data_IF_190656964146
#
_entry.id   IF_190656964146
#
_cell.length_a   1.000
_cell.length_b   1.000
_cell.length_c   1.000
_cell.angle_alpha   90.00
_cell.angle_beta   90.00
_cell.angle_gamma   90.00
#
_symmetry.space_group_name_H-M   'P 1'
#
loop_
_entity.id
_entity.type
_entity.pdbx_description
1 polymer ?
#
# COMPACT_ATOMS: atom_id res chain seq x y z
N UNK A 1 12.31 12.81 -18.96
CA UNK A 1 12.55 10.95 -18.13
C UNK A 1 10.93 10.58 -17.59
N UNK A 2 10.76 9.28 -18.23
CA UNK A 2 9.51 8.78 -17.69
C UNK A 2 9.35 8.66 -16.19
N UNK A 3 8.06 9.05 -15.97
CA UNK A 3 8.08 8.55 -14.67
C UNK A 3 7.90 6.88 -14.10
N UNK A 4 8.04 6.11 -15.23
CA UNK A 4 8.46 4.40 -14.54
C UNK A 4 9.52 4.42 -14.17
N UNK A 5 10.54 5.11 -15.43
CA UNK A 5 11.97 5.41 -14.57
C UNK A 5 12.62 5.35 -13.60
N UNK A 6 11.63 6.71 -13.44
CA UNK A 6 12.75 7.39 -12.16
C UNK A 6 12.03 6.26 -10.80
N UNK A 7 10.35 5.80 -11.41
CA UNK A 7 10.04 4.64 -9.97
C UNK A 7 11.06 3.70 -10.08
N UNK A 8 11.17 3.13 -10.96
CA UNK A 8 12.72 1.83 -10.95
C UNK A 8 13.70 2.09 -10.39
N UNK A 9 14.43 3.11 -10.75
CA UNK A 9 15.74 3.98 -10.22
C UNK A 9 15.52 4.25 -8.72
N UNK A 10 14.29 4.46 -8.08
CA UNK A 10 13.80 4.82 -6.45
C UNK A 10 13.51 3.00 -5.72
N UNK A 11 12.98 2.65 -6.50
CA UNK A 11 13.08 1.03 -6.28
C UNK A 11 14.44 0.24 -5.76
N UNK A 12 15.15 0.61 -7.17
CA UNK A 12 17.01 0.06 -7.11
C UNK A 12 17.51 0.48 -5.97
N UNK A 13 17.29 2.28 -5.36
CA UNK A 13 17.74 2.54 -4.49
C UNK A 13 17.61 2.46 -3.18
N UNK A 14 16.14 1.84 -2.94
CA UNK A 14 15.50 1.35 -1.66
C UNK A 14 15.66 -0.42 -1.39
N UNK A 15 15.64 -0.58 -2.65
CA UNK A 15 16.34 -2.25 -2.47
C UNK A 15 17.59 -2.14 -2.59
N UNK A 16 18.74 -1.34 -2.57
CA UNK A 16 20.11 -1.48 -1.89
C UNK A 16 20.32 -0.67 -0.49
N UNK A 17 19.26 -0.35 0.27
CA UNK A 17 19.35 0.41 1.35
C UNK A 17 18.39 -0.65 2.40
N UNK A 18 18.14 -1.70 1.68
CA UNK A 18 17.42 -2.70 2.69
C UNK A 18 18.74 -3.80 2.39
N UNK A 19 18.83 -4.16 1.40
CA UNK A 19 20.22 -4.77 1.18
C UNK A 19 21.37 -4.80 1.95
N UNK A 20 21.83 -3.25 2.32
CA UNK A 20 22.78 -2.75 3.14
C UNK A 20 22.50 -3.05 4.66
N UNK A 21 21.12 -3.36 4.91
CA UNK A 21 20.49 -3.11 6.35
C UNK A 21 21.22 -4.02 6.83
N UNK A 22 21.60 -4.17 8.17
CA UNK A 22 22.14 -5.20 8.86
C UNK A 22 20.98 -6.35 9.80
N UNK A 23 21.17 -6.85 10.29
CA UNK A 23 19.73 -7.89 10.86
C UNK A 23 19.71 -7.43 11.98
N UNK A 24 20.72 -6.72 12.77
CA UNK A 24 20.22 -5.72 14.07
C UNK A 24 19.02 -4.51 13.63
N UNK A 25 19.67 -3.99 12.73
CA UNK A 25 18.97 -3.29 12.48
C UNK A 25 17.17 -3.45 12.23
N UNK A 26 17.45 -4.17 11.14
CA UNK A 26 16.25 -5.04 10.57
C UNK A 26 15.10 -5.66 12.02
N UNK A 27 15.38 -6.15 12.41
CA UNK A 27 15.54 -7.05 14.00
C UNK A 27 14.54 -5.14 15.11
N UNK A 28 15.74 -4.87 14.80
CA UNK A 28 15.36 -3.45 15.80
C UNK A 28 13.59 -2.65 15.34
N UNK A 29 14.12 -2.82 14.13
CA UNK A 29 12.77 -1.99 13.41
C UNK A 29 11.50 -2.88 13.44
N UNK A 30 11.49 -4.29 13.53
CA UNK A 30 10.62 -5.09 14.12
C UNK A 30 10.21 -4.87 15.15
N UNK A 31 11.06 -4.44 16.24
CA UNK A 31 10.91 -4.69 17.94
C UNK A 31 9.81 -3.25 18.02
N UNK A 32 10.45 -2.30 17.76
CA UNK A 32 10.02 -0.96 17.89
C UNK A 32 8.95 -0.50 17.15
N UNK A 33 8.44 -1.22 15.78
CA UNK A 33 6.94 -0.98 15.13
C UNK A 33 6.49 -2.21 15.82
N UNK A 34 6.73 -2.96 16.14
CA UNK A 34 5.96 -4.32 16.69
C UNK A 34 5.54 -5.02 15.70
N UNK A 35 6.23 -5.15 14.56
CA UNK A 35 5.42 -5.53 13.18
C UNK A 35 5.47 -7.04 13.78
N UNK A 36 4.63 -7.93 12.40
CA UNK A 36 4.12 -9.06 13.12
C UNK A 36 3.14 -9.43 11.81
N UNK A 37 3.09 -10.78 10.95
CA UNK A 37 2.43 -11.04 10.10
C UNK A 37 0.92 -10.77 9.73
N UNK A 38 0.60 -10.77 11.49
CA UNK A 38 -0.96 -10.05 11.74
C UNK A 38 -1.08 -8.65 11.46
N UNK A 39 -0.29 -7.99 11.96
CA UNK A 39 -0.53 -6.44 11.45
C UNK A 39 0.11 -6.05 10.05
N UNK A 40 0.83 -7.16 9.23
CA UNK A 40 0.59 -6.45 7.24
C UNK A 40 -1.52 -6.70 7.49
N UNK A 41 -2.08 -7.51 7.35
CA UNK A 41 -3.23 -7.45 6.98
C UNK A 41 -4.08 -6.17 7.55
N UNK A 42 -3.35 -5.54 8.29
CA UNK A 42 -4.27 -4.30 9.28
C UNK A 42 -4.38 -2.93 8.13
N UNK A 43 -3.58 -2.63 7.44
CA UNK A 43 -3.70 -1.58 6.18
C UNK A 43 -4.31 -2.20 5.40
N UNK A 44 -4.25 -3.23 4.95
CA UNK A 44 -5.59 -3.85 3.96
C UNK A 44 -7.07 -3.94 4.41
N UNK A 45 -7.39 -4.04 5.12
CA UNK A 45 -8.14 -4.12 5.74
C UNK A 45 -9.26 -2.47 5.98
N UNK A 46 -8.12 -1.83 6.54
CA UNK A 46 -8.27 -0.20 6.68
C UNK A 46 -8.38 0.16 5.47
N UNK A 47 -8.01 -0.05 4.31
CA UNK A 47 -7.91 0.28 2.79
C UNK A 47 -9.64 -0.01 2.45
N UNK A 48 -10.03 -1.32 2.79
CA UNK A 48 -11.12 -1.55 2.24
C UNK A 48 -12.05 -0.89 2.97
N UNK A 49 -12.21 -1.00 4.32
CA UNK A 49 -13.10 0.04 5.30
C UNK A 49 -13.42 1.16 4.98
N UNK A 50 -11.93 2.13 4.71
CA UNK A 50 -12.23 3.81 4.90
C UNK A 50 -12.62 4.07 3.44
N UNK A 51 -12.30 3.05 2.67
CA UNK A 51 -12.83 3.72 1.27
C UNK A 51 -13.90 3.46 1.13
N UNK A 52 -15.08 2.53 1.69
CA UNK A 52 -16.05 2.05 1.58
C UNK A 52 -17.04 3.41 2.62
N UNK A 53 -16.40 3.62 2.95
CA UNK A 53 -17.44 4.48 4.24
C UNK A 53 -16.87 5.93 4.18
N UNK A 54 -15.92 6.07 3.09
CA UNK A 54 -15.43 7.81 2.37
C UNK A 54 -17.11 7.78 1.96
N UNK A 55 -16.93 7.08 0.87
CA UNK A 55 -18.06 6.68 -0.16
C UNK A 55 -19.47 6.79 0.09
N UNK A 56 -19.57 6.29 1.34
CA UNK A 56 -20.83 6.06 2.10
C UNK A 56 -21.00 7.32 2.03
N UNK A 57 -20.60 8.09 3.09
CA UNK A 57 -20.49 9.63 3.37
C UNK A 57 -20.57 10.69 2.30
N UNK A 58 -20.85 10.48 0.87
CA UNK A 58 -20.75 10.89 -0.16
C UNK A 58 -19.46 11.88 -0.30
N UNK A 59 -17.89 11.99 0.32
CA UNK A 59 -16.83 12.80 0.23
C UNK A 59 -16.45 12.92 -0.64
N UNK A 60 -16.88 13.33 -1.69
CA UNK A 60 -16.37 13.79 -3.23
C UNK A 60 -15.03 14.51 -3.20
N UNK A 61 -14.50 15.35 -2.28
CA UNK A 61 -13.14 15.50 -2.04
C UNK A 61 -12.04 14.15 -2.38
N UNK A 62 -12.35 12.90 -2.42
CA UNK A 62 -11.18 12.02 -2.36
C UNK A 62 -11.46 11.92 -3.91
N UNK A 63 -12.50 11.98 -4.53
CA UNK A 63 -12.37 11.97 -6.33
C UNK A 63 -10.93 12.48 -7.15
N UNK A 64 -10.15 14.21 -6.63
CA UNK A 64 -9.30 14.11 -7.11
C UNK A 64 -8.14 13.85 -6.59
N UNK A 65 -8.17 13.08 -5.48
CA UNK A 65 -6.92 12.08 -5.16
C UNK A 65 -6.80 10.86 -5.56
N UNK A 66 -7.53 10.20 -6.46
CA UNK A 66 -7.58 8.94 -6.77
C UNK A 66 -6.36 8.65 -7.42
N UNK A 67 -6.26 9.70 -8.56
CA UNK A 67 -5.00 9.30 -9.76
C UNK A 67 -3.43 9.72 -8.34
N UNK A 68 -3.46 10.72 -7.58
CA UNK A 68 -2.03 10.51 -6.85
C UNK A 68 -1.96 9.68 -6.31
N UNK A 69 -3.02 8.97 -5.53
CA UNK A 69 -2.91 8.09 -4.31
C UNK A 69 -2.87 6.76 -4.94
N UNK A 70 -3.45 6.21 -6.59
CA UNK A 70 -3.00 5.39 -6.96
C UNK A 70 -1.34 5.32 -7.61
N UNK A 71 -0.98 6.25 -8.05
CA UNK A 71 0.47 6.32 -8.09
C UNK A 71 1.14 5.91 -6.80
N UNK A 72 0.83 7.07 -5.25
CA UNK A 72 2.14 6.50 -4.42
C UNK A 72 1.62 5.04 -4.16
N UNK A 73 0.44 4.37 -4.08
CA UNK A 73 0.07 3.37 -3.89
C UNK A 73 1.12 2.17 -4.59
N UNK A 74 1.12 2.36 -6.25
CA UNK A 74 2.08 1.60 -6.73
C UNK A 74 3.70 1.64 -6.77
N UNK A 75 4.28 3.19 -5.74
CA UNK A 75 5.24 3.48 -5.93
C UNK A 75 5.63 2.43 -4.41
N UNK A 76 5.17 2.52 -3.15
CA UNK A 76 5.03 2.23 -1.71
C UNK A 76 5.36 1.06 -2.37
N UNK A 77 4.20 -0.02 -3.22
CA UNK A 77 4.27 -1.73 -3.38
C UNK A 77 5.40 -1.59 -3.86
N UNK A 78 5.81 -1.11 -5.00
CA UNK A 78 6.95 -1.58 -5.83
C UNK A 78 8.42 -1.53 -4.83
N UNK A 79 8.13 -0.41 -3.92
CA UNK A 79 9.56 -0.43 -3.03
C UNK A 79 9.87 -1.02 -2.18
N UNK A 80 8.32 -1.34 -1.44
CA UNK A 80 8.89 -2.31 -0.50
C UNK A 80 8.89 -3.85 -1.08
N UNK A 81 8.06 -4.36 -1.96
CA UNK A 81 8.80 -5.15 -2.36
C UNK A 81 10.15 -5.75 -3.23
N UNK A 82 10.55 -4.98 -3.94
CA UNK A 82 11.93 -4.54 -3.94
C UNK A 82 13.00 -4.99 -2.80
N UNK A 83 12.58 -3.81 -1.94
CA UNK A 83 13.07 -4.12 -0.43
C UNK A 83 13.37 -5.43 0.07
N UNK A 84 11.76 -6.22 0.14
CA UNK A 84 11.96 -7.52 0.52
C UNK A 84 12.57 -8.43 -0.48
N UNK A 85 12.94 -8.15 -1.30
CA UNK A 85 13.42 -9.25 -2.38
C UNK A 85 14.67 -9.14 -2.11
N UNK A 86 15.22 -7.38 -1.59
CA UNK A 86 16.52 -7.28 -1.08
C UNK A 86 17.50 -8.05 0.34
N UNK A 87 16.42 -7.60 1.08
CA UNK A 87 16.55 -8.50 2.68
C UNK A 87 16.88 -9.72 2.29
N UNK A 88 15.62 -10.76 1.43
CA UNK A 88 15.73 -11.79 1.68
C UNK A 88 17.22 -12.58 0.83
N UNK A 89 17.46 -11.28 -0.17
CA UNK A 89 18.65 -11.93 -1.31
C UNK A 89 19.84 -11.85 -0.07
N UNK A 90 19.89 -10.97 0.55
CA UNK A 90 20.74 -10.41 1.35
C UNK A 90 20.77 -11.67 2.45
N UNK A 91 20.17 -12.18 3.25
CA UNK A 91 20.10 -12.67 4.76
C UNK A 91 19.21 -14.25 4.78
N UNK A 92 18.69 -14.36 3.70
CA UNK A 92 17.99 -15.57 3.52
C UNK A 92 16.78 -16.03 4.83
N UNK A 93 16.62 -15.57 5.93
CA UNK A 93 15.77 -15.00 6.89
C UNK A 93 13.96 -14.49 6.10
N UNK A 94 13.33 -15.07 6.66
CA UNK A 94 11.83 -14.87 6.18
C UNK A 94 11.06 -13.62 7.42
N UNK A 95 11.88 -14.00 8.45
CA UNK A 95 11.16 -12.48 9.53
C UNK A 95 11.79 -11.65 9.14
N UNK A 96 12.63 -11.32 8.68
CA UNK A 96 13.01 -9.99 8.47
C UNK A 96 12.49 -9.66 7.24
N UNK A 97 11.79 -9.68 6.57
CA UNK A 97 10.95 -9.04 5.22
C UNK A 97 9.98 -8.12 6.13
N UNK A 98 9.38 -8.59 7.13
CA UNK A 98 8.55 -7.42 8.01
C UNK A 98 8.66 -6.45 7.60
N UNK A 99 9.11 -5.72 7.71
CA UNK A 99 9.75 -4.01 7.70
C UNK A 99 9.30 -3.76 6.07
N UNK A 100 10.40 -4.07 5.13
CA UNK A 100 9.76 -4.12 3.87
C UNK A 100 8.30 -4.25 3.18
N UNK A 101 7.71 -5.47 3.51
CA UNK A 101 6.43 -5.69 3.72
C UNK A 101 5.33 -5.38 3.87
N UNK A 102 6.06 -4.52 5.21
CA UNK A 102 4.59 -3.44 5.66
C UNK A 102 5.01 -2.13 4.83
N UNK A 103 5.72 -1.71 4.15
CA UNK A 103 5.77 -0.72 3.43
C UNK A 103 4.44 -1.14 2.02
N UNK A 104 4.82 -2.79 1.42
CA UNK A 104 3.72 -3.02 0.53
C UNK A 104 2.50 -2.73 1.19
N UNK A 105 2.35 -3.44 2.05
CA UNK A 105 0.87 -3.60 2.85
C UNK A 105 0.43 -2.71 2.91
N UNK A 106 0.95 -1.00 3.53
CA UNK A 106 0.57 0.06 3.11
C UNK A 106 0.10 0.66 1.64
N UNK A 107 1.46 0.50 0.90
CA UNK A 107 0.93 0.29 -0.49
C UNK A 107 -0.28 0.01 -1.41
N UNK A 108 -0.84 -1.39 -0.60
CA UNK A 108 -1.51 -2.14 -1.10
C UNK A 108 -3.26 -2.03 0.25
N UNK A 109 -3.25 -1.24 0.89
CA UNK A 109 -3.79 -0.78 1.93
C UNK A 109 -4.35 0.56 1.32
N UNK A 110 -3.78 1.88 0.59
CA UNK A 110 -4.43 2.41 0.07
C UNK A 110 -4.33 2.18 -1.26
N UNK A 111 -4.35 1.28 -2.19
CA UNK A 111 -4.57 0.67 -3.68
C UNK A 111 -6.18 0.48 -3.55
N UNK A 112 -6.51 -0.16 -2.08
CA UNK A 112 -8.01 -1.02 -1.80
C UNK A 112 -8.72 -0.23 -1.00
N UNK A 113 -8.24 1.55 -0.61
CA UNK A 113 -9.01 2.67 -0.24
C UNK A 113 -9.18 2.64 -1.66
N UNK A 114 -8.78 3.61 -2.64
CA UNK A 114 -9.12 3.76 -3.83
C UNK A 114 -10.33 3.29 -4.62
N UNK A 115 -9.72 1.80 -4.57
CA UNK A 115 -10.30 0.76 -4.85
C UNK A 115 -12.18 0.60 -4.39
N UNK A 116 -12.34 0.66 -3.46
CA UNK A 116 -13.21 0.10 -2.85
C UNK A 116 -13.92 1.51 -3.13
N UNK A 117 -13.47 2.55 -2.60
CA UNK A 117 -14.16 3.86 -2.67
C UNK A 117 -14.89 4.57 -4.55
N UNK A 118 -14.10 3.92 -5.17
CA UNK A 118 -14.56 3.98 -7.10
C UNK A 118 -15.68 2.98 -6.64
N UNK A 119 -15.59 1.61 -6.10
CA UNK A 119 -16.34 0.93 -6.74
C UNK A 119 -17.76 0.85 -5.37
N UNK A 120 -17.93 1.30 -4.35
CA UNK A 120 -19.17 1.61 -4.26
C UNK A 120 -20.03 3.17 -4.93
N UNK A 121 -18.87 3.81 -5.39
CA UNK A 121 -19.61 5.50 -6.12
C UNK A 121 -20.12 4.83 -7.42
N UNK A 122 -19.51 3.96 -8.13
CA UNK A 122 -20.14 3.41 -9.08
C UNK A 122 -21.57 2.76 -9.19
N UNK A 123 -21.69 1.79 -8.00
CA UNK A 123 -23.04 1.21 -7.48
C UNK A 123 -23.88 1.99 -7.35
N UNK A 124 -23.44 3.23 -6.33
CA UNK A 124 -24.32 4.02 -6.13
C UNK A 124 -25.04 4.98 -7.15
N UNK A 125 -24.12 5.15 -8.34
CA UNK A 125 -24.79 5.74 -9.88
C UNK A 125 -25.42 4.92 -10.37
N UNK A 126 -25.42 3.31 -10.58
CA UNK A 126 -26.08 2.12 -11.05
C UNK A 126 -27.46 1.90 -10.54
N UNK A 127 -27.80 2.27 -9.18
CA UNK A 127 -29.14 2.49 -8.90
C UNK A 127 -30.42 2.98 -9.42
N UNK A 128 -30.79 2.22 -10.20
CA UNK A 128 -32.31 2.72 -11.11
C UNK A 128 -32.60 3.61 -10.31
N UNK A 129 -33.70 4.80 -10.67
CA UNK A 129 -34.40 6.14 -9.92
C UNK A 129 -35.57 5.51 -10.48
N UNK A 130 -36.24 4.61 -9.74
CA UNK A 130 -37.44 4.00 -9.47
C UNK A 130 -37.89 4.01 -8.54
N UNK A 131 -38.40 5.03 -7.76
CA UNK A 131 -39.53 4.98 -6.80
C UNK A 131 -40.03 6.15 -6.96
N UNK A 132 -41.19 5.70 -7.93
CA UNK A 132 -42.72 6.72 -8.39
C UNK A 132 -42.78 8.09 -7.05
N UNK A 133 -43.12 8.80 -8.52
CA UNK A 133 -44.42 9.99 -8.29
C UNK A 133 -44.93 10.25 -7.27
#
# INVERSE_FOLDING_TARGET
MSLTKRLVILAGLVGLLFYNATVEQLWATIVDYQLNWYKLGVPLAWGLIIGALVQLIGISQLRKWLEPLTFISASLTTLGLTGAAAVYAAHQQAGLLLPPLMISAIGLGLYLLVYSYARFGKAQADKPENTES
#
